data_IF_917864659975
#
_entry.id   IF_917864659975
#
_cell.length_a   1.000
_cell.length_b   1.000
_cell.length_c   1.000
_cell.angle_alpha   90.00
_cell.angle_beta   90.00
_cell.angle_gamma   90.00
#
_symmetry.space_group_name_H-M   'P 1'
#
loop_
_entity.id
_entity.type
_entity.pdbx_description
1 polymer ?
#
# COMPACT_ATOMS: atom_id res chain seq x y z
N UNK A 1 -13.51 -36.09 -0.94
CA UNK A 1 -14.49 -34.35 -0.68
C UNK A 1 -12.75 -33.14 -0.71
N UNK A 2 -13.25 -32.04 -1.84
CA UNK A 2 -12.24 -31.40 -2.15
C UNK A 2 -12.31 -30.20 -1.22
N UNK A 3 -11.83 -30.21 -0.35
CA UNK A 3 -11.01 -28.86 0.58
C UNK A 3 -11.41 -27.65 -0.43
N UNK A 4 -12.33 -26.90 -0.82
CA UNK A 4 -12.04 -26.00 -2.00
C UNK A 4 -11.50 -24.90 -0.63
N UNK A 5 -10.30 -24.39 -0.44
CA UNK A 5 -10.21 -23.22 0.09
C UNK A 5 -10.64 -22.06 -1.25
N UNK A 6 -11.09 -21.09 -0.30
CA UNK A 6 -11.64 -19.51 -0.70
C UNK A 6 -10.44 -18.78 -1.29
N UNK A 7 -11.62 -18.42 -3.05
CA UNK A 7 -10.20 -17.75 -3.48
C UNK A 7 -10.26 -16.18 -3.17
N UNK A 8 -9.56 -15.21 -3.55
CA UNK A 8 -10.08 -13.83 -3.94
C UNK A 8 -11.34 -13.54 -4.03
N UNK A 9 -10.87 -14.18 -5.69
CA UNK A 9 -12.36 -14.16 -6.09
C UNK A 9 -13.59 -14.80 -5.97
N UNK A 10 -13.82 -15.95 -5.46
CA UNK A 10 -14.70 -16.10 -4.75
C UNK A 10 -15.33 -15.19 -3.44
N UNK A 11 -14.22 -14.69 -2.85
CA UNK A 11 -14.08 -13.79 -1.50
C UNK A 11 -15.14 -12.23 -1.61
N UNK A 12 -14.61 -11.66 -3.07
CA UNK A 12 -15.27 -10.64 -3.49
C UNK A 12 -16.85 -11.02 -4.44
N UNK A 13 -17.09 -11.82 -4.61
CA UNK A 13 -17.85 -12.55 -5.40
C UNK A 13 -19.10 -12.29 -4.15
N UNK A 14 -18.87 -12.65 -3.09
CA UNK A 14 -19.73 -13.31 -1.92
C UNK A 14 -19.95 -11.83 -1.33
N UNK A 15 -19.17 -10.91 -1.46
CA UNK A 15 -19.49 -9.70 -0.72
C UNK A 15 -20.59 -8.99 -2.13
N UNK A 16 -19.76 -8.89 -3.36
CA UNK A 16 -21.00 -8.13 -3.97
C UNK A 16 -22.58 -8.55 -4.01
N UNK A 17 -22.20 -9.84 -3.60
CA UNK A 17 -24.02 -10.57 -3.76
C UNK A 17 -24.45 -10.15 -2.88
N UNK A 18 -23.57 -10.20 -1.75
CA UNK A 18 -24.70 -9.72 -0.52
C UNK A 18 -24.76 -8.16 -0.12
N UNK A 19 -24.57 -7.23 -0.85
CA UNK A 19 -24.87 -6.03 -1.02
C UNK A 19 -25.49 -5.44 -2.25
N UNK A 20 -25.98 -7.57 -2.85
CA UNK A 20 -26.58 -6.80 -3.60
C UNK A 20 -26.60 -6.15 -4.85
N UNK A 21 -25.18 -5.72 -5.21
CA UNK A 21 -24.33 -5.14 -6.52
C UNK A 21 -24.19 -6.06 -7.81
N UNK A 22 -24.64 -5.41 -8.92
CA UNK A 22 -23.53 -5.77 -10.21
C UNK A 22 -22.06 -5.81 -9.91
N UNK A 23 -21.61 -6.33 -11.24
CA UNK A 23 -20.36 -5.85 -11.73
C UNK A 23 -20.00 -4.95 -12.72
N UNK A 24 -21.12 -4.45 -13.44
CA UNK A 24 -21.11 -2.81 -13.80
C UNK A 24 -21.06 -1.61 -12.55
N UNK A 25 -22.15 -1.66 -11.25
CA UNK A 25 -22.07 -1.23 -10.45
C UNK A 25 -21.12 -0.56 -9.99
N UNK A 26 -19.87 -1.88 -9.38
CA UNK A 26 -18.75 -2.10 -8.70
C UNK A 26 -17.35 -1.48 -9.73
N UNK A 27 -17.92 -1.40 -10.83
CA UNK A 27 -16.80 -1.25 -12.03
C UNK A 27 -16.90 0.67 -11.91
N UNK A 28 -18.23 1.42 -11.87
CA UNK A 28 -18.52 2.54 -11.81
C UNK A 28 -18.40 3.37 -10.32
N UNK A 29 -18.54 2.18 -9.33
CA UNK A 29 -17.75 2.80 -8.14
C UNK A 29 -16.34 2.99 -7.89
N UNK A 30 -15.66 2.19 -9.18
CA UNK A 30 -14.27 2.87 -8.82
C UNK A 30 -13.88 3.87 -9.88
N UNK A 31 -12.55 4.70 -9.52
CA UNK A 31 -12.12 6.28 -9.84
C UNK A 31 -11.70 5.47 -11.57
N UNK A 32 -11.35 6.69 -12.32
CA UNK A 32 -11.07 6.21 -13.83
C UNK A 32 -9.77 5.86 -13.57
N UNK A 33 -8.63 6.15 -12.66
CA UNK A 33 -7.51 6.28 -12.53
C UNK A 33 -6.67 4.26 -11.94
N UNK A 34 -8.46 3.51 -11.37
CA UNK A 34 -8.14 2.65 -10.73
C UNK A 34 -9.22 1.47 -11.00
N UNK A 35 -9.88 1.81 -12.20
CA UNK A 35 -10.39 1.14 -13.07
C UNK A 35 -10.61 -0.32 -12.99
N UNK A 36 -11.97 -1.24 -12.57
CA UNK A 36 -11.38 -2.79 -13.17
C UNK A 36 -13.02 -2.86 -13.98
N UNK A 37 -12.91 -3.09 -15.14
CA UNK A 37 -13.70 -3.52 -16.10
C UNK A 37 -14.28 -4.73 -15.34
N UNK A 38 -16.17 -4.25 -15.78
CA UNK A 38 -16.78 -5.44 -15.54
C UNK A 38 -16.48 -6.75 -15.81
N UNK A 39 -15.65 -7.10 -16.96
CA UNK A 39 -15.23 -8.19 -17.93
C UNK A 39 -13.80 -8.80 -16.89
N UNK A 40 -13.37 -7.71 -16.46
CA UNK A 40 -12.11 -8.64 -15.56
C UNK A 40 -12.23 -9.04 -14.40
N UNK A 41 -14.01 -8.18 -13.39
CA UNK A 41 -14.27 -8.66 -12.41
C UNK A 41 -15.29 -10.08 -12.46
N UNK A 42 -15.61 -10.30 -13.47
CA UNK A 42 -16.27 -11.44 -13.84
C UNK A 42 -14.86 -12.67 -14.17
N UNK A 43 -14.12 -12.32 -14.53
CA UNK A 43 -12.83 -13.50 -14.70
C UNK A 43 -12.09 -13.14 -13.63
N UNK A 44 -11.87 -12.59 -12.56
CA UNK A 44 -11.75 -13.01 -11.15
C UNK A 44 -12.52 -13.63 -10.20
N UNK A 45 -13.87 -13.04 -10.48
CA UNK A 45 -14.78 -13.72 -9.18
C UNK A 45 -15.02 -15.43 -10.04
N UNK A 46 -15.08 -15.90 -11.24
CA UNK A 46 -14.76 -16.82 -11.56
C UNK A 46 -13.62 -18.08 -12.10
N UNK A 47 -13.12 -17.44 -10.99
CA UNK A 47 -11.39 -17.65 -10.85
C UNK A 47 -10.62 -18.48 -12.16
N UNK A 48 -11.02 -17.33 -13.22
CA UNK A 48 -10.28 -17.45 -14.40
C UNK A 48 -9.11 -16.49 -14.57
N UNK A 49 -9.14 -15.80 -13.63
CA UNK A 49 -7.48 -14.76 -13.15
C UNK A 49 -7.10 -15.02 -11.82
N UNK A 50 -6.32 -15.55 -11.45
CA UNK A 50 -6.43 -15.84 -10.38
C UNK A 50 -5.06 -14.89 -9.63
N UNK A 51 -4.20 -13.96 -10.28
CA UNK A 51 -3.14 -12.99 -10.22
C UNK A 51 -3.76 -12.07 -10.70
N UNK A 52 -4.84 -11.19 -9.82
CA UNK A 52 -4.26 -9.78 -10.16
C UNK A 52 -3.00 -8.89 -9.38
N UNK A 53 -2.65 -7.58 -10.37
CA UNK A 53 -1.92 -6.80 -9.65
C UNK A 53 -2.82 -6.18 -8.19
N UNK A 54 -1.33 -5.97 -7.84
CA UNK A 54 -1.50 -5.10 -6.32
C UNK A 54 -2.47 -4.00 -6.90
N UNK A 55 -2.76 -3.07 -7.80
CA UNK A 55 -3.00 -2.05 -7.83
C UNK A 55 -4.37 -2.41 -8.27
N UNK A 56 -4.70 -3.08 -8.91
CA UNK A 56 -6.06 -4.08 -8.92
C UNK A 56 -6.91 -4.45 -7.87
N UNK A 57 -5.81 -5.65 -7.20
CA UNK A 57 -6.25 -5.21 -5.88
C UNK A 57 -6.88 -4.04 -5.17
N UNK A 58 -6.08 -3.40 -4.76
CA UNK A 58 -5.85 -1.73 -3.56
C UNK A 58 -7.65 -1.15 -4.50
N UNK A 59 -7.68 -1.16 -5.62
CA UNK A 59 -8.64 -1.09 -6.40
C UNK A 59 -10.12 -1.26 -5.85
N UNK A 60 -10.06 -2.84 -6.08
CA UNK A 60 -11.02 -3.45 -5.39
C UNK A 60 -11.38 -3.11 -3.80
N UNK A 61 -10.55 -3.27 -3.15
CA UNK A 61 -10.25 -2.93 -1.74
C UNK A 61 -10.89 -2.06 -1.79
N UNK A 62 -10.91 -0.66 -2.23
CA UNK A 62 -11.52 0.67 -2.12
C UNK A 62 -13.01 0.64 -2.34
N UNK A 63 -13.30 0.59 -3.38
CA UNK A 63 -15.16 0.07 -3.57
C UNK A 63 -15.90 -0.44 -3.26
N UNK A 64 -15.35 -1.80 -2.35
CA UNK A 64 -15.63 -2.13 -1.38
C UNK A 64 -15.47 -2.00 0.06
N UNK A 65 -14.60 -1.34 0.24
CA UNK A 65 -14.01 -0.47 1.48
C UNK A 65 -13.99 -1.45 2.72
N UNK A 66 -12.73 -2.46 2.14
CA UNK A 66 -11.73 -3.41 2.84
C UNK A 66 -10.62 -2.86 2.77
N UNK A 67 -10.10 -3.81 3.87
CA UNK A 67 -8.71 -3.17 4.32
C UNK A 67 -7.71 -4.52 3.42
N UNK A 68 -6.41 -4.18 3.15
CA UNK A 68 -5.34 -4.98 2.23
C UNK A 68 -5.00 -6.17 3.08
N UNK A 69 -5.15 -5.62 4.61
CA UNK A 69 -4.67 -6.91 5.40
C UNK A 69 -5.69 -7.49 5.28
N UNK A 70 -7.47 -7.62 4.82
CA UNK A 70 -8.09 -8.68 5.28
C UNK A 70 -8.28 -9.59 3.91
N UNK A 71 -7.45 -9.20 2.78
CA UNK A 71 -7.40 -9.64 1.80
C UNK A 71 -5.97 -10.06 1.43
N UNK A 72 -4.79 -9.93 2.15
CA UNK A 72 -3.46 -9.86 1.90
C UNK A 72 -3.41 -12.07 2.27
N UNK A 73 -4.24 -12.35 3.03
CA UNK A 73 -4.34 -13.57 3.25
C UNK A 73 -4.24 -14.53 1.69
N UNK A 74 -5.34 -13.98 1.11
CA UNK A 74 -6.07 -14.40 -0.67
C UNK A 74 -4.24 -14.90 -1.16
N UNK A 75 -3.54 -14.08 -1.30
CA UNK A 75 -2.06 -14.28 -2.17
C UNK A 75 -0.72 -14.94 -1.20
N UNK A 76 -1.27 -15.75 -0.34
CA UNK A 76 -0.34 -16.14 -0.08
C UNK A 76 0.75 -14.70 1.32
N UNK A 77 0.40 -14.01 1.28
CA UNK A 77 0.83 -13.04 2.19
C UNK A 77 0.17 -13.21 3.84
N UNK A 78 0.58 -14.33 4.12
CA UNK A 78 0.38 -14.47 6.13
C UNK A 78 0.42 -13.31 6.44
N UNK A 79 -0.20 -13.37 7.05
CA UNK A 79 -0.27 -12.06 8.47
C UNK A 79 1.02 -12.24 9.45
N UNK A 80 1.88 -13.53 8.94
CA UNK A 80 2.98 -13.71 9.54
C UNK A 80 4.11 -13.43 9.38
N UNK A 81 4.00 -13.10 7.76
CA UNK A 81 5.04 -12.02 7.30
C UNK A 81 5.22 -10.71 7.89
N UNK A 82 5.97 -10.41 8.92
CA UNK A 82 6.24 -9.03 9.55
C UNK A 82 6.36 -8.26 7.86
N UNK A 83 5.74 -7.42 7.51
CA UNK A 83 5.96 -6.21 6.86
C UNK A 83 6.53 -5.90 7.88
N UNK A 84 7.52 -5.47 7.44
CA UNK A 84 9.07 -4.75 8.37
C UNK A 84 8.61 -3.25 8.63
N UNK A 85 7.82 -2.70 9.62
CA UNK A 85 7.66 -1.47 8.91
C UNK A 85 8.66 -0.74 8.30
N UNK A 86 8.62 0.29 7.75
CA UNK A 86 9.71 0.91 6.76
C UNK A 86 10.68 1.62 7.55
N UNK A 87 10.59 2.01 8.96
CA UNK A 87 11.40 1.95 9.97
C UNK A 87 12.25 0.86 10.00
N UNK A 88 12.37 -0.25 10.46
CA UNK A 88 12.94 -1.68 10.56
C UNK A 88 13.47 -1.41 9.45
N UNK A 89 13.24 -1.92 8.71
CA UNK A 89 14.07 -1.38 6.89
C UNK A 89 15.59 -0.24 7.20
N UNK A 90 15.08 0.63 7.27
CA UNK A 90 15.78 1.67 7.41
C UNK A 90 16.89 1.65 8.22
N UNK A 91 16.65 1.14 9.57
CA UNK A 91 17.19 1.29 10.83
C UNK A 91 18.32 -0.03 10.87
N UNK A 92 17.58 -0.77 10.50
CA UNK A 92 18.50 -2.33 10.54
C UNK A 92 19.31 -2.65 9.46
N UNK A 93 19.06 -1.94 8.26
CA UNK A 93 19.16 -2.36 7.21
C UNK A 93 20.68 -2.03 6.65
N UNK A 94 21.80 -2.46 6.05
CA UNK A 94 22.47 -1.77 5.60
C UNK A 94 22.54 -1.24 3.82
N UNK A 95 22.44 -0.08 3.20
CA UNK A 95 22.08 0.38 2.12
C UNK A 95 22.79 1.79 1.51
N UNK A 96 23.08 2.16 0.37
CA UNK A 96 23.58 3.27 -0.23
C UNK A 96 22.59 4.22 -0.34
N UNK A 97 22.98 5.39 0.01
CA UNK A 97 21.95 6.49 -0.13
C UNK A 97 22.84 8.15 -0.34
N UNK A 98 22.79 8.55 -1.37
CA UNK A 98 23.30 9.79 -2.29
C UNK A 98 25.18 9.31 -2.39
N UNK A 99 25.22 7.74 -3.13
CA UNK A 99 26.46 7.43 -3.56
C UNK A 99 26.90 6.97 -2.03
N UNK A 100 26.41 6.80 -1.47
CA UNK A 100 27.45 6.74 0.67
C UNK A 100 26.65 5.65 1.03
N UNK A 101 26.96 4.81 2.18
CA UNK A 101 26.80 3.77 2.38
C UNK A 101 25.97 4.66 3.92
N UNK A 102 24.82 4.40 3.98
CA UNK A 102 24.41 5.24 5.12
C UNK A 102 23.95 4.78 6.87
N UNK A 103 24.87 5.89 7.09
CA UNK A 103 25.21 6.07 8.67
C UNK A 103 24.42 6.18 9.38
N UNK A 104 23.98 5.75 10.79
CA UNK A 104 23.56 5.88 11.68
C UNK A 104 22.93 7.11 11.60
N UNK A 105 23.07 8.51 11.22
CA UNK A 105 22.57 9.43 11.58
C UNK A 105 21.90 9.81 9.92
N UNK A 106 22.25 9.19 8.98
CA UNK A 106 21.31 9.46 7.82
C UNK A 106 20.62 8.66 7.69
N UNK A 107 20.06 6.94 8.01
CA UNK A 107 19.74 6.75 8.68
C UNK A 107 18.26 7.02 9.58
N UNK A 108 18.58 8.12 10.41
CA UNK A 108 17.73 8.26 11.28
C UNK A 108 16.97 9.68 10.77
N UNK A 109 17.69 10.20 9.46
CA UNK A 109 16.90 11.64 9.43
C UNK A 109 16.14 11.32 8.34
N UNK A 110 16.25 10.04 7.61
CA UNK A 110 15.29 9.41 6.45
C UNK A 110 14.22 8.78 6.78
N UNK A 111 14.51 8.16 8.43
CA UNK A 111 12.91 7.70 9.06
C UNK A 111 12.48 8.90 9.21
N UNK A 112 12.63 9.85 9.53
CA UNK A 112 12.48 11.40 10.80
C UNK A 112 11.37 11.84 9.30
N UNK A 113 11.96 11.80 7.65
CA UNK A 113 11.35 12.75 6.60
C UNK A 113 10.31 11.46 6.78
N UNK A 114 10.22 10.46 6.53
CA UNK A 114 9.28 9.11 6.19
C UNK A 114 8.13 9.94 7.47
N UNK A 115 8.79 9.77 8.46
CA UNK A 115 7.21 10.27 9.71
C UNK A 115 6.96 11.28 8.91
N UNK A 116 7.54 12.79 9.07
CA UNK A 116 6.85 13.90 8.57
C UNK A 116 5.88 13.80 7.17
N UNK A 117 6.67 13.17 5.98
CA UNK A 117 5.63 12.79 4.95
C UNK A 117 4.47 12.09 5.02
N UNK A 118 4.45 11.02 6.40
CA UNK A 118 3.53 10.04 6.24
C UNK A 118 2.36 10.77 7.65
N UNK A 119 2.31 12.00 8.09
CA UNK A 119 1.79 12.29 8.85
C UNK A 119 1.08 13.81 8.09
N UNK A 120 1.98 13.99 7.20
CA UNK A 120 1.65 15.13 6.20
C UNK A 120 0.48 15.08 5.38
N UNK A 121 0.54 13.28 4.47
CA UNK A 121 -0.42 13.37 3.86
C UNK A 121 -1.55 12.75 4.99
N UNK A 122 -1.57 11.85 5.44
CA UNK A 122 -2.48 11.93 6.67
C UNK A 122 -3.37 13.22 7.47
N UNK A 123 -2.80 13.90 7.21
CA UNK A 123 -3.36 15.25 7.72
C UNK A 123 -4.25 16.09 6.52
N UNK A 124 -6.01 15.90 7.14
CA UNK A 124 -6.65 16.79 6.15
C UNK A 124 -6.35 18.15 5.80
N UNK A 125 -5.54 18.80 6.90
CA UNK A 125 -5.62 20.27 6.76
C UNK A 125 -3.78 20.02 6.32
N UNK A 126 -3.58 21.41 6.12
CA UNK A 126 -2.28 21.89 5.28
C UNK A 126 -1.66 22.26 7.13
N UNK A 127 -0.45 21.88 7.56
CA UNK A 127 0.21 22.13 8.54
C UNK A 127 1.58 22.71 8.61
N UNK A 128 1.82 23.87 8.34
CA UNK A 128 3.27 24.83 8.00
C UNK A 128 4.29 24.51 9.04
N UNK A 129 4.20 24.19 10.00
CA UNK A 129 5.14 23.50 10.44
C UNK A 129 5.90 22.29 10.42
N UNK A 130 4.44 21.24 9.92
CA UNK A 130 5.02 19.78 9.19
C UNK A 130 5.95 20.08 7.89
N UNK A 131 5.38 20.93 6.88
CA UNK A 131 6.20 21.43 5.79
C UNK A 131 7.43 21.97 6.35
N UNK A 132 7.50 22.86 7.53
CA UNK A 132 8.93 23.69 7.55
C UNK A 132 9.52 22.39 7.84
N UNK A 133 9.24 21.14 8.88
CA UNK A 133 10.01 20.43 9.34
C UNK A 133 10.95 18.91 8.53
N UNK A 134 9.99 19.18 7.25
CA UNK A 134 10.20 18.47 6.07
C UNK A 134 11.47 18.63 5.67
N UNK A 135 11.26 20.35 5.17
CA UNK A 135 12.68 20.91 4.37
C UNK A 135 13.45 20.87 5.56
N UNK A 136 13.61 21.18 6.69
CA UNK A 136 15.10 21.12 7.57
C UNK A 136 15.79 19.83 7.87
N UNK A 137 14.70 18.51 7.34
CA UNK A 137 15.42 17.43 7.48
C UNK A 137 16.01 16.90 6.26
N UNK A 138 15.45 17.83 5.13
CA UNK A 138 16.04 17.46 3.35
C UNK A 138 17.14 18.38 3.84
N UNK A 139 17.11 19.52 4.39
CA UNK A 139 18.73 20.21 4.48
C UNK A 139 19.70 19.69 5.25
N UNK A 140 19.04 18.64 6.34
CA UNK A 140 19.82 18.20 7.24
C UNK A 140 20.45 16.87 6.30
N UNK A 141 19.81 16.50 5.98
CA UNK A 141 20.53 15.30 4.76
C UNK A 141 21.50 15.75 3.99
N UNK A 142 21.31 16.65 3.32
CA UNK A 142 22.10 16.97 2.48
C UNK A 142 23.12 17.83 3.11
N UNK A 143 23.58 18.51 4.27
CA UNK A 143 24.75 18.55 5.18
C UNK A 143 25.32 17.40 5.57
N UNK A 144 24.75 15.90 5.78
CA UNK A 144 25.02 15.30 6.27
C UNK A 144 25.79 14.38 5.22
N UNK A 145 25.35 14.40 3.87
CA UNK A 145 26.08 14.00 2.62
C UNK A 145 27.04 15.20 1.86
N UNK A 146 27.22 16.22 2.24
CA UNK A 146 28.37 17.06 1.57
C UNK A 146 29.38 17.23 3.05
N UNK A 147 29.26 17.05 4.15
CA UNK A 147 30.40 16.82 5.15
C UNK A 147 31.37 16.68 5.13
N UNK A 148 31.91 15.99 3.98
CA UNK A 148 32.91 15.24 3.39
C UNK A 148 33.44 15.13 2.25
#
# INVERSE_FOLDING_TARGET
MQNNELTFGDYIRNIRQSKGLTLSEVSDMMDNEQYVSNSYLSKLESNVRLNPTMDTVAAICKAYNLSLNEVAKFFGINEVDRTDDLKTLLLNSKYIFADRIADGKTKLLLNNLINYISVYVNNKTIDRDIESNILKTIDSLKLNTQSL
#
